data_IF_495144679526
#
_entry.id   IF_495144679526
#
_cell.length_a   1.000
_cell.length_b   1.000
_cell.length_c   1.000
_cell.angle_alpha   90.00
_cell.angle_beta   90.00
_cell.angle_gamma   90.00
#
_symmetry.space_group_name_H-M   'P 1'
#
loop_
_entity.id
_entity.type
_entity.pdbx_description
1 polymer ?
#
# COMPACT_ATOMS: atom_id res chain seq x y z
N UNK A 1 28.16 -2.29 -33.11
CA UNK A 1 26.70 -3.22 -33.93
C UNK A 1 25.93 -2.66 -33.54
N UNK A 2 25.37 -2.73 -34.74
CA UNK A 2 23.44 -1.96 -35.03
C UNK A 2 23.00 -3.37 -34.01
N UNK A 3 21.71 -2.43 -33.16
CA UNK A 3 21.28 -3.63 -32.74
C UNK A 3 19.86 -4.12 -33.33
N UNK A 4 19.55 -5.21 -33.42
CA UNK A 4 18.82 -5.83 -34.21
C UNK A 4 17.51 -5.12 -33.81
N UNK A 5 17.01 -5.45 -32.51
CA UNK A 5 16.32 -4.22 -32.39
C UNK A 5 15.54 -2.61 -33.16
N UNK A 6 16.79 -2.54 -33.44
CA UNK A 6 16.91 -1.32 -34.50
C UNK A 6 16.22 -1.71 -35.72
N UNK A 7 16.63 -2.74 -36.25
CA UNK A 7 16.34 -3.37 -37.11
C UNK A 7 14.88 -3.24 -37.86
N UNK A 8 14.14 -4.05 -36.62
CA UNK A 8 12.57 -4.04 -36.51
C UNK A 8 12.24 -3.29 -36.33
N UNK A 9 12.52 -1.82 -35.74
CA UNK A 9 11.74 -0.63 -35.71
C UNK A 9 11.57 -0.22 -36.88
N UNK A 10 12.89 -0.31 -37.95
CA UNK A 10 12.58 0.58 -39.14
C UNK A 10 11.57 -0.70 -39.80
N UNK A 11 11.33 -1.51 -39.75
CA UNK A 11 10.32 -2.61 -40.76
C UNK A 11 11.73 -3.14 -41.66
N UNK A 12 12.74 -3.35 -41.85
CA UNK A 12 13.90 -3.54 -42.55
C UNK A 12 14.40 -4.92 -42.31
N UNK A 13 13.56 -5.90 -41.16
CA UNK A 13 13.89 -6.90 -40.55
C UNK A 13 13.43 -8.18 -41.62
N UNK A 14 14.07 -8.93 -42.48
CA UNK A 14 13.95 -10.07 -43.15
C UNK A 14 13.23 -11.10 -42.80
N UNK A 15 11.98 -11.59 -43.65
CA UNK A 15 10.86 -12.69 -43.18
C UNK A 15 11.93 -13.60 -42.29
N UNK A 16 12.68 -13.82 -42.69
CA UNK A 16 13.33 -15.24 -42.04
C UNK A 16 13.57 -15.08 -40.20
N UNK A 17 14.25 -13.61 -40.33
CA UNK A 17 14.66 -13.07 -39.20
C UNK A 17 12.91 -12.73 -38.29
N UNK A 18 12.14 -12.75 -38.64
CA UNK A 18 10.75 -12.41 -38.54
C UNK A 18 10.09 -13.42 -37.65
N UNK A 19 10.61 -14.67 -38.38
CA UNK A 19 9.73 -16.06 -38.28
C UNK A 19 10.57 -16.52 -37.07
N UNK A 20 11.87 -16.19 -36.82
CA UNK A 20 12.84 -16.93 -35.53
C UNK A 20 12.60 -15.79 -34.59
N UNK A 21 12.14 -14.73 -34.71
CA UNK A 21 11.99 -13.62 -33.61
C UNK A 21 10.59 -14.48 -32.85
N UNK A 22 9.07 -14.57 -34.11
CA UNK A 22 8.17 -14.88 -33.13
C UNK A 22 8.62 -16.41 -32.35
N UNK A 23 9.28 -17.35 -32.86
CA UNK A 23 9.61 -18.49 -32.10
C UNK A 23 10.17 -18.09 -30.85
N UNK A 24 10.88 -16.86 -30.71
CA UNK A 24 11.46 -16.99 -29.47
C UNK A 24 13.21 -17.46 -29.53
N UNK A 25 13.57 -17.61 -31.07
CA UNK A 25 14.82 -18.21 -31.35
C UNK A 25 15.92 -17.28 -31.73
N UNK A 26 16.15 -16.33 -31.33
CA UNK A 26 16.85 -15.37 -31.94
C UNK A 26 18.02 -15.40 -30.88
N UNK A 27 19.38 -15.78 -31.60
CA UNK A 27 20.42 -15.27 -30.79
C UNK A 27 20.92 -13.70 -30.29
N UNK A 28 20.11 -13.13 -29.49
CA UNK A 28 20.28 -12.08 -28.75
C UNK A 28 19.59 -12.21 -27.23
N UNK A 29 20.55 -11.39 -26.65
CA UNK A 29 20.62 -11.21 -24.83
C UNK A 29 18.86 -11.04 -24.72
N UNK A 30 18.10 -11.64 -23.95
CA UNK A 30 16.71 -11.57 -23.40
C UNK A 30 15.62 -10.22 -23.66
N UNK A 31 16.86 -9.20 -22.67
CA UNK A 31 16.25 -8.29 -22.77
C UNK A 31 16.01 -7.42 -24.17
N UNK A 32 17.08 -7.90 -25.00
CA UNK A 32 16.42 -7.22 -26.50
C UNK A 32 15.60 -8.30 -27.41
N UNK A 33 15.34 -9.40 -27.38
CA UNK A 33 14.59 -10.52 -27.52
C UNK A 33 13.10 -9.63 -27.28
N UNK A 34 12.98 -9.30 -25.77
CA UNK A 34 11.70 -8.97 -25.21
C UNK A 34 10.86 -7.98 -26.60
N UNK A 35 12.06 -6.99 -26.61
CA UNK A 35 11.87 -5.67 -26.96
C UNK A 35 11.25 -5.94 -28.75
N UNK A 36 12.16 -6.84 -29.14
CA UNK A 36 11.98 -7.48 -30.65
C UNK A 36 10.21 -7.71 -30.94
N UNK A 37 10.27 -8.88 -29.73
CA UNK A 37 8.64 -9.47 -29.68
C UNK A 37 7.33 -8.45 -29.18
N UNK A 38 7.88 -7.36 -28.11
CA UNK A 38 6.73 -6.50 -28.06
C UNK A 38 6.72 -5.24 -29.39
N UNK A 39 7.96 -4.79 -30.36
CA UNK A 39 7.77 -4.54 -31.47
C UNK A 39 6.48 -5.26 -32.16
N UNK A 40 6.68 -6.99 -32.50
CA UNK A 40 5.90 -7.84 -32.99
C UNK A 40 4.62 -7.41 -33.26
N UNK A 41 4.45 -7.53 -31.65
CA UNK A 41 2.88 -7.72 -30.90
C UNK A 41 1.87 -6.64 -31.16
N UNK A 42 3.03 -5.11 -31.62
CA UNK A 42 2.18 -4.18 -32.15
C UNK A 42 1.84 -4.16 -33.70
N UNK A 43 2.52 -5.16 -34.90
CA UNK A 43 2.87 -4.69 -35.53
C UNK A 43 1.17 -5.01 -36.74
N UNK A 44 1.49 -4.69 -37.88
CA UNK A 44 -0.09 -4.85 -38.41
C UNK A 44 -0.06 -5.52 -38.68
N UNK A 45 -0.07 -6.57 -39.25
CA UNK A 45 -0.27 -8.12 -38.76
C UNK A 45 -0.90 -8.77 -38.14
N UNK A 46 -2.46 -8.88 -37.76
CA UNK A 46 -3.16 -9.95 -36.73
C UNK A 46 -2.24 -11.30 -35.92
N UNK A 47 -2.27 -12.12 -37.72
CA UNK A 47 -1.46 -13.31 -37.09
C UNK A 47 -0.05 -12.95 -36.43
N UNK A 48 0.79 -12.17 -36.83
CA UNK A 48 2.27 -12.03 -36.26
C UNK A 48 1.98 -11.46 -34.70
N UNK A 49 1.12 -10.38 -34.72
CA UNK A 49 0.86 -9.71 -33.23
C UNK A 49 0.45 -11.20 -32.28
N UNK A 50 -0.50 -11.85 -32.94
CA UNK A 50 -1.21 -13.16 -31.64
C UNK A 50 -0.08 -14.09 -31.54
N UNK A 51 0.76 -14.86 -32.73
CA UNK A 51 1.54 -15.44 -32.13
C UNK A 51 3.01 -14.55 -31.51
N UNK A 52 3.41 -13.00 -31.76
CA UNK A 52 4.28 -12.79 -30.39
C UNK A 52 3.78 -12.41 -29.25
N UNK A 53 2.71 -12.41 -29.22
CA UNK A 53 1.84 -12.36 -27.50
C UNK A 53 2.39 -13.73 -27.25
N UNK A 54 1.74 -14.64 -28.09
CA UNK A 54 1.87 -16.35 -27.22
C UNK A 54 3.26 -16.16 -26.58
N UNK A 55 3.87 -16.17 -27.67
CA UNK A 55 5.40 -16.64 -27.28
C UNK A 55 6.02 -15.76 -26.08
N UNK A 56 5.43 -14.28 -26.16
CA UNK A 56 5.67 -13.92 -24.73
C UNK A 56 5.03 -14.40 -23.60
N UNK A 57 3.53 -14.98 -23.27
CA UNK A 57 3.08 -14.97 -22.92
C UNK A 57 3.72 -16.67 -22.06
N UNK A 58 3.88 -17.72 -23.07
CA UNK A 58 4.71 -19.08 -22.88
C UNK A 58 6.23 -18.64 -22.05
N UNK A 59 6.90 -17.91 -22.34
CA UNK A 59 8.11 -17.30 -21.39
C UNK A 59 8.09 -17.63 -20.40
N UNK A 60 9.21 -17.41 -19.40
CA UNK A 60 9.74 -17.43 -18.15
C UNK A 60 9.21 -16.71 -17.29
N UNK A 61 8.39 -16.73 -16.49
CA UNK A 61 7.84 -15.26 -15.76
C UNK A 61 9.04 -14.89 -15.00
N UNK A 62 10.41 -15.19 -14.06
CA UNK A 62 11.59 -15.22 -13.82
C UNK A 62 12.14 -14.25 -14.56
N UNK A 63 12.62 -14.35 -15.64
CA UNK A 63 13.04 -13.53 -16.58
C UNK A 63 12.40 -12.49 -17.36
N UNK A 64 11.07 -12.81 -17.44
CA UNK A 64 10.61 -12.09 -17.52
C UNK A 64 10.29 -10.26 -16.73
N UNK A 65 10.18 -11.05 -15.47
CA UNK A 65 10.27 -9.92 -14.29
C UNK A 65 11.87 -9.34 -14.02
N UNK A 66 12.68 -9.79 -14.10
CA UNK A 66 14.47 -9.28 -14.27
C UNK A 66 14.12 -8.07 -14.96
N UNK A 67 14.04 -8.92 -16.39
CA UNK A 67 13.93 -6.99 -17.53
C UNK A 67 12.71 -6.46 -16.86
N UNK A 68 11.77 -6.62 -16.74
CA UNK A 68 10.58 -5.90 -16.42
C UNK A 68 10.77 -4.54 -15.20
N UNK A 69 11.70 -5.32 -14.47
CA UNK A 69 12.39 -4.90 -12.93
C UNK A 69 13.57 -3.42 -13.55
N UNK A 70 14.35 -3.91 -14.52
CA UNK A 70 15.63 -2.95 -14.73
C UNK A 70 15.00 -1.73 -15.10
N UNK A 71 15.98 -0.86 -14.65
CA UNK A 71 15.69 0.50 -14.72
C UNK A 71 16.07 1.02 -16.45
N UNK A 72 16.92 0.16 -16.93
CA UNK A 72 16.94 0.54 -18.56
C UNK A 72 15.78 0.07 -19.64
N UNK A 73 15.27 -0.45 -18.80
CA UNK A 73 13.73 -0.93 -20.28
C UNK A 73 13.21 -0.03 -20.51
N UNK A 74 12.79 0.67 -21.85
CA UNK A 74 12.24 1.03 -22.25
C UNK A 74 10.64 1.41 -21.84
N UNK A 75 10.10 2.50 -22.10
CA UNK A 75 8.63 2.88 -21.58
C UNK A 75 7.98 2.24 -22.56
N UNK A 76 7.57 2.18 -23.45
CA UNK A 76 6.61 1.20 -24.35
C UNK A 76 7.06 -0.42 -24.13
N UNK A 77 8.09 -0.62 -23.50
CA UNK A 77 8.06 -2.36 -22.95
C UNK A 77 7.07 -2.39 -21.69
N UNK A 78 6.84 -1.34 -21.12
CA UNK A 78 6.31 -1.27 -19.22
C UNK A 78 4.84 -1.03 -19.68
N UNK A 79 4.64 0.11 -20.61
CA UNK A 79 3.34 0.16 -21.06
C UNK A 79 2.66 -1.28 -21.73
N UNK A 80 3.39 -1.66 -22.58
CA UNK A 80 2.49 -2.95 -23.30
C UNK A 80 2.69 -3.70 -22.27
N UNK A 81 3.37 -4.41 -21.14
CA UNK A 81 3.40 -4.82 -20.72
C UNK A 81 1.85 -4.64 -19.50
N UNK A 82 2.06 -3.99 -19.16
CA UNK A 82 0.50 -3.36 -18.16
C UNK A 82 -0.61 -3.40 -19.00
N UNK A 83 -0.38 -3.34 -20.29
CA UNK A 83 -1.81 -3.38 -21.11
C UNK A 83 -1.91 -4.53 -21.65
N UNK A 84 -1.65 -5.19 -22.10
CA UNK A 84 -0.96 -6.42 -22.98
C UNK A 84 -1.02 -8.30 -21.71
N UNK A 85 0.60 -7.49 -21.32
CA UNK A 85 0.84 -9.14 -20.48
C UNK A 85 -0.05 -9.01 -18.92
N UNK A 86 -0.21 -8.19 -18.47
CA UNK A 86 -0.62 -7.84 -16.79
C UNK A 86 -2.25 -8.44 -16.63
N UNK A 87 -3.23 -8.25 -18.06
CA UNK A 87 -3.97 -9.12 -17.42
C UNK A 87 -4.28 -10.79 -17.88
N UNK A 88 -3.56 -11.51 -18.40
CA UNK A 88 -3.36 -12.65 -18.18
C UNK A 88 -2.17 -12.95 -16.95
N UNK A 89 -1.31 -12.46 -16.96
CA UNK A 89 -0.04 -12.99 -16.03
C UNK A 89 0.25 -11.84 -14.92
N UNK A 90 -1.14 -11.59 -13.67
CA UNK A 90 -0.77 -10.88 -12.51
C UNK A 90 0.75 -11.11 -12.12
N UNK A 91 1.21 -12.38 -12.31
CA UNK A 91 2.42 -12.48 -11.33
C UNK A 91 3.30 -11.03 -12.03
N UNK A 92 3.30 -10.84 -13.29
CA UNK A 92 4.29 -9.69 -13.60
C UNK A 92 4.12 -8.18 -13.20
N UNK A 93 2.88 -8.24 -12.36
CA UNK A 93 2.56 -6.68 -11.79
C UNK A 93 3.66 -6.58 -10.99
N UNK A 94 4.14 -7.50 -9.88
CA UNK A 94 5.59 -7.22 -8.74
C UNK A 94 6.13 -6.56 -9.68
N UNK A 95 7.00 -7.00 -10.60
CA UNK A 95 8.23 -6.52 -11.72
C UNK A 95 7.99 -5.66 -11.92
N UNK A 96 6.77 -5.02 -12.40
CA UNK A 96 6.49 -4.11 -13.04
C UNK A 96 6.40 -2.55 -11.92
N UNK A 97 5.96 -2.96 -10.24
CA UNK A 97 5.47 -2.25 -10.04
C UNK A 97 7.43 -1.48 -9.09
N UNK A 98 8.08 -2.36 -9.19
CA UNK A 98 9.73 -2.51 -8.93
C UNK A 98 10.31 -1.50 -9.80
N UNK A 99 10.20 -1.73 -11.00
CA UNK A 99 10.72 -0.49 -11.68
C UNK A 99 10.90 1.25 -11.61
N UNK A 100 12.00 1.83 -10.84
CA UNK A 100 11.65 3.36 -10.92
C UNK A 100 11.81 3.93 -12.48
N UNK A 101 11.44 3.07 -13.33
CA UNK A 101 11.28 3.97 -14.97
C UNK A 101 9.97 3.58 -15.01
N UNK A 102 9.03 3.08 -14.19
CA UNK A 102 7.28 3.58 -14.85
C UNK A 102 6.92 4.72 -14.38
N UNK A 103 5.83 4.93 -15.48
CA UNK A 103 5.23 6.32 -15.68
C UNK A 103 4.08 6.28 -14.58
N UNK A 104 3.97 7.21 -13.54
CA UNK A 104 3.11 7.09 -12.69
C UNK A 104 1.47 6.82 -13.05
N UNK A 105 1.02 7.38 -14.71
CA UNK A 105 0.15 7.29 -15.07
C UNK A 105 -0.03 5.29 -14.91
N UNK A 106 0.41 4.66 -15.28
CA UNK A 106 0.50 3.16 -15.88
C UNK A 106 0.60 2.67 -14.38
N UNK A 107 1.57 3.26 -13.06
CA UNK A 107 1.44 2.93 -11.54
C UNK A 107 0.13 2.71 -11.13
N UNK A 108 -0.62 3.66 -11.83
CA UNK A 108 -2.19 3.78 -10.93
C UNK A 108 -3.26 3.33 -11.56
N UNK A 109 -3.02 2.87 -13.40
CA UNK A 109 -3.66 1.49 -13.73
C UNK A 109 -3.37 0.55 -13.44
N UNK A 110 -2.44 -0.32 -13.02
CA UNK A 110 -2.05 -1.22 -11.94
C UNK A 110 -2.44 -1.08 -11.18
N UNK A 111 -2.65 -0.39 -10.08
CA UNK A 111 -3.57 -0.14 -8.55
C UNK A 111 -4.65 -0.02 -8.72
N UNK A 112 -5.70 0.68 -10.08
CA UNK A 112 -7.22 0.29 -10.37
C UNK A 112 -7.39 -1.32 -10.95
N UNK A 113 -6.76 -1.74 -11.41
CA UNK A 113 -6.52 -3.06 -11.79
C UNK A 113 -7.27 -4.15 -10.30
N UNK A 114 -5.88 -4.13 -9.79
CA UNK A 114 -6.14 -4.56 -8.20
C UNK A 114 -6.99 -4.33 -7.45
N UNK A 115 -7.71 -3.15 -7.75
CA UNK A 115 -8.84 -2.61 -6.81
C UNK A 115 -9.94 -3.45 -7.56
N UNK A 116 -9.96 -3.45 -8.87
CA UNK A 116 -11.23 -3.75 -9.18
C UNK A 116 -11.40 -5.69 -9.22
N UNK A 117 -10.49 -6.05 -9.43
CA UNK A 117 -10.31 -7.60 -9.27
C UNK A 117 -10.86 -8.07 -7.78
N UNK A 118 -10.11 -7.04 -6.78
CA UNK A 118 -10.72 -7.43 -5.44
C UNK A 118 -12.31 -6.72 -5.25
N UNK A 119 -12.36 -6.22 -5.72
CA UNK A 119 -13.71 -5.96 -5.60
C UNK A 119 -14.82 -7.03 -6.50
N UNK A 120 -14.66 -7.67 -7.90
CA UNK A 120 -14.97 -8.72 -7.88
C UNK A 120 -15.03 -9.99 -7.25
N UNK A 121 -14.14 -10.44 -6.13
CA UNK A 121 -13.80 -11.26 -5.39
C UNK A 121 -15.01 -11.00 -3.99
N UNK A 122 -15.23 -9.90 -3.53
CA UNK A 122 -16.10 -9.33 -2.90
C UNK A 122 -17.53 -9.90 -2.91
N UNK A 123 -18.20 -9.37 -4.20
CA UNK A 123 -19.04 -9.98 -4.98
C UNK A 123 -19.82 -11.34 -5.03
N UNK A 124 -18.65 -12.15 -4.96
CA UNK A 124 -19.04 -13.97 -4.96
C UNK A 124 -18.95 -14.68 -3.87
N UNK A 125 -18.43 -13.92 -2.64
CA UNK A 125 -18.07 -14.43 -1.32
C UNK A 125 -19.30 -14.45 -0.76
N UNK A 126 -19.68 -15.16 0.17
CA UNK A 126 -20.98 -15.66 0.84
C UNK A 126 -20.60 -14.47 2.46
N UNK A 127 -21.46 -14.05 2.56
CA UNK A 127 -21.22 -12.84 3.97
C UNK A 127 -20.67 -13.55 5.10
N UNK A 128 -19.48 -13.62 5.57
CA UNK A 128 -19.13 -14.42 6.34
C UNK A 128 -19.54 -13.81 7.97
N UNK A 129 -19.85 -14.77 8.48
CA UNK A 129 -20.86 -14.95 10.05
C UNK A 129 -20.00 -13.91 11.04
N UNK A 130 -20.45 -12.89 11.72
CA UNK A 130 -20.07 -12.23 13.02
C UNK A 130 -19.88 -12.95 13.91
N UNK A 131 -18.38 -13.62 14.41
CA UNK A 131 -17.86 -13.91 15.76
C UNK A 131 -18.42 -15.67 16.62
N UNK A 132 -17.07 -15.72 16.68
CA UNK A 132 -17.04 -16.66 18.06
C UNK A 132 -15.67 -16.88 18.39
N UNK A 133 -15.56 -17.49 20.00
CA UNK A 133 -14.14 -17.85 20.15
C UNK A 133 -13.65 -19.11 19.34
N UNK A 134 -12.17 -19.47 19.69
CA UNK A 134 -11.67 -20.06 19.20
C UNK A 134 -12.12 -21.97 19.83
N UNK A 135 -12.25 -22.73 19.00
CA UNK A 135 -11.48 -24.04 19.39
C UNK A 135 -11.13 -24.69 18.16
N UNK A 136 -10.31 -25.65 17.59
CA UNK A 136 -10.08 -27.04 16.61
C UNK A 136 -10.91 -26.64 15.60
N UNK A 137 -10.29 -26.73 14.61
CA UNK A 137 -10.58 -28.04 13.59
C UNK A 137 -9.17 -28.19 13.12
N UNK A 138 -8.65 -29.75 12.98
CA UNK A 138 -7.78 -30.31 12.37
C UNK A 138 -7.79 -31.54 11.44
N UNK A 139 -7.38 -31.30 9.59
CA UNK A 139 -7.00 -32.40 9.33
C UNK A 139 -6.01 -31.83 8.11
N UNK A 140 -5.05 -32.71 8.20
CA UNK A 140 -4.45 -32.42 6.75
C UNK A 140 -2.42 -31.78 7.04
N UNK A 141 -1.66 -33.06 7.56
CA UNK A 141 -0.76 -33.08 7.19
C UNK A 141 0.57 -32.18 7.02
N UNK A 142 1.18 -32.15 7.97
CA UNK A 142 3.20 -32.05 7.98
C UNK A 142 3.17 -30.38 7.38
N UNK A 143 2.99 -29.05 7.49
CA UNK A 143 2.91 -28.55 7.22
C UNK A 143 3.40 -27.57 8.26
N UNK A 144 4.53 -26.96 8.83
CA UNK A 144 4.33 -25.75 9.93
C UNK A 144 3.99 -24.83 9.82
N UNK A 145 2.83 -25.37 11.07
CA UNK A 145 1.68 -23.91 10.69
C UNK A 145 2.51 -22.37 10.71
N UNK A 146 2.53 -21.81 10.08
CA UNK A 146 3.19 -20.58 9.86
C UNK A 146 2.39 -19.84 10.65
N UNK A 147 3.00 -18.68 11.93
CA UNK A 147 2.19 -17.90 12.68
C UNK A 147 1.90 -16.71 11.56
N UNK A 148 0.64 -16.40 11.68
CA UNK A 148 0.19 -15.30 10.63
C UNK A 148 1.17 -13.96 10.52
N UNK A 149 2.41 -13.82 11.65
CA UNK A 149 3.30 -12.86 11.31
C UNK A 149 4.23 -13.60 10.72
N UNK A 150 4.87 -15.07 10.77
CA UNK A 150 5.63 -15.32 10.05
C UNK A 150 5.55 -14.98 8.52
N UNK A 151 4.56 -15.60 7.72
CA UNK A 151 3.27 -15.54 6.79
C UNK A 151 3.79 -14.18 6.44
N UNK A 152 3.42 -13.02 6.79
CA UNK A 152 3.39 -11.97 6.69
C UNK A 152 4.76 -11.35 6.52
N UNK A 153 5.93 -11.75 7.63
CA UNK A 153 7.19 -11.25 6.77
C UNK A 153 7.73 -12.03 5.55
N UNK A 154 7.44 -13.25 5.68
CA UNK A 154 7.86 -14.05 4.25
C UNK A 154 7.16 -13.45 2.79
N UNK A 155 6.09 -12.84 3.42
CA UNK A 155 5.23 -11.93 1.69
C UNK A 155 6.12 -10.76 1.61
N UNK A 156 5.98 -10.40 0.13
CA UNK A 156 5.98 -8.98 -0.38
C UNK A 156 5.62 -7.85 -0.34
N UNK A 157 6.14 -6.82 -0.66
CA UNK A 157 5.38 -5.57 -0.05
C UNK A 157 3.80 -5.36 -1.18
N UNK A 158 4.10 -5.65 -1.92
CA UNK A 158 2.61 -5.89 -2.89
C UNK A 158 1.55 -6.95 -2.09
N UNK A 159 2.03 -8.65 -1.69
CA UNK A 159 1.28 -9.05 -0.87
C UNK A 159 1.05 -8.83 0.16
N UNK A 160 1.61 -7.76 0.98
CA UNK A 160 0.92 -7.06 2.15
C UNK A 160 0.09 -5.89 1.85
N UNK A 161 0.10 -5.17 0.72
CA UNK A 161 -0.95 -4.32 0.34
C UNK A 161 -2.34 -5.03 0.38
N UNK A 162 -2.04 -5.98 -0.91
CA UNK A 162 -3.18 -7.09 -0.97
C UNK A 162 -3.95 -7.56 0.39
N UNK A 163 -3.02 -7.73 1.40
CA UNK A 163 -3.84 -8.49 2.68
C UNK A 163 -3.96 -7.11 3.47
N UNK A 164 -3.37 -5.92 3.42
CA UNK A 164 -3.58 -4.81 4.33
C UNK A 164 -5.60 -4.43 3.62
N UNK A 165 -5.64 -4.55 2.63
CA UNK A 165 -6.75 -4.47 1.64
C UNK A 165 -7.71 -5.36 2.29
N UNK A 166 -7.85 -6.18 2.00
CA UNK A 166 -8.62 -7.47 2.11
C UNK A 166 -8.71 -8.51 3.29
N UNK A 167 -7.51 -7.89 4.02
CA UNK A 167 -7.16 -9.54 4.81
C UNK A 167 -8.36 -9.18 6.17
N UNK A 168 -7.83 -9.86 7.73
CA UNK A 168 -8.24 -10.14 8.61
C UNK A 168 -8.11 -8.84 9.81
N UNK A 169 -8.74 -8.12 10.55
CA UNK A 169 -8.42 -7.55 11.94
C UNK A 169 -7.24 -7.74 12.11
N UNK A 170 -6.29 -9.02 12.19
CA UNK A 170 -5.04 -9.10 13.02
C UNK A 170 -4.09 -8.87 11.51
N UNK A 171 -4.70 -9.53 10.63
CA UNK A 171 -3.73 -8.81 9.81
C UNK A 171 -3.48 -7.34 9.48
N UNK A 172 -4.28 -6.97 9.49
CA UNK A 172 -4.12 -4.91 9.57
C UNK A 172 -3.22 -5.05 10.86
N UNK A 173 -3.98 -5.18 12.14
CA UNK A 173 -3.23 -4.42 13.25
C UNK A 173 -1.66 -4.89 13.10
N UNK A 174 -0.88 -6.09 12.31
CA UNK A 174 0.58 -6.41 12.48
C UNK A 174 0.86 -5.25 10.81
N UNK A 175 0.20 -5.20 9.82
CA UNK A 175 0.65 -4.31 8.59
C UNK A 175 0.81 -2.90 8.98
N UNK A 176 -0.21 -2.44 9.95
CA UNK A 176 0.02 -0.84 10.05
C UNK A 176 1.23 -0.51 10.98
N UNK A 177 2.40 -1.55 10.99
CA UNK A 177 3.20 -1.17 11.88
C UNK A 177 4.36 -1.67 10.40
N UNK A 178 4.35 -2.35 9.89
CA UNK A 178 5.15 -2.27 8.51
C UNK A 178 6.02 -1.18 8.62
N UNK A 179 7.27 -1.72 8.31
CA UNK A 179 8.43 -0.73 8.02
C UNK A 179 8.44 0.05 6.41
N UNK A 180 7.30 -0.56 5.60
CA UNK A 180 7.09 0.08 4.54
C UNK A 180 5.86 1.40 4.83
N UNK A 181 5.89 2.19 4.23
CA UNK A 181 4.66 3.33 4.44
C UNK A 181 3.65 2.99 3.51
N UNK A 182 4.33 2.34 2.56
CA UNK A 182 3.22 2.36 1.44
C UNK A 182 1.95 0.93 2.02
N UNK A 183 2.81 0.21 3.00
CA UNK A 183 1.56 -0.80 3.17
C UNK A 183 0.91 -0.41 4.34
N UNK A 184 1.43 0.46 5.08
CA UNK A 184 0.69 1.08 6.42
C UNK A 184 -0.32 1.96 5.78
N UNK A 185 0.07 2.92 4.75
CA UNK A 185 -1.31 3.49 4.40
C UNK A 185 -2.43 3.00 3.97
N UNK A 186 -2.55 1.83 3.32
CA UNK A 186 -3.18 0.96 2.31
C UNK A 186 -3.70 0.29 3.23
N UNK A 187 -3.60 0.07 4.47
CA UNK A 187 -4.38 -0.41 5.64
C UNK A 187 -5.18 0.58 6.35
N UNK A 188 -5.27 1.83 5.97
CA UNK A 188 -6.27 2.69 6.34
C UNK A 188 -7.01 2.96 5.02
N UNK A 189 -7.19 2.60 4.16
CA UNK A 189 -7.55 2.88 3.05
C UNK A 189 -8.93 1.61 2.68
N UNK A 190 -8.23 0.37 3.94
CA UNK A 190 -9.20 -0.74 3.58
C UNK A 190 -11.03 -0.32 4.14
N UNK A 191 -11.85 -0.44 3.19
CA UNK A 191 -12.93 -0.32 3.49
C UNK A 191 -13.67 -1.07 4.91
N UNK A 192 -12.85 -2.08 5.22
CA UNK A 192 -13.09 -2.61 6.63
C UNK A 192 -12.86 -2.15 7.52
N UNK A 193 -11.90 -1.12 7.62
CA UNK A 193 -11.64 -0.25 9.19
C UNK A 193 -12.90 -0.20 9.94
N UNK A 194 -12.75 -0.52 11.43
CA UNK A 194 -13.49 0.07 11.89
C UNK A 194 -13.13 1.52 12.70
N UNK A 195 -13.76 1.78 13.79
CA UNK A 195 -13.58 3.17 14.99
C UNK A 195 -12.91 2.37 15.74
N UNK A 196 -12.87 1.38 16.46
CA UNK A 196 -12.39 0.81 17.19
C UNK A 196 -10.75 0.22 17.18
N UNK A 197 -10.42 -0.40 15.68
CA UNK A 197 -9.32 -0.27 14.81
C UNK A 197 -8.33 0.50 15.09
N UNK A 198 -9.20 1.98 14.50
CA UNK A 198 -8.55 3.39 14.54
C UNK A 198 -7.71 3.99 15.40
N UNK A 199 -8.94 3.73 16.85
CA UNK A 199 -8.06 4.11 18.07
C UNK A 199 -7.09 3.08 18.22
N UNK A 200 -7.23 1.72 18.18
CA UNK A 200 -5.95 0.81 18.43
C UNK A 200 -4.67 1.40 18.02
N UNK A 201 -4.61 2.01 16.29
CA UNK A 201 -3.77 2.38 15.51
C UNK A 201 -3.36 3.91 16.29
N UNK A 202 -3.95 5.06 16.78
CA UNK A 202 -4.04 6.04 16.97
C UNK A 202 -3.21 5.82 18.44
N UNK A 203 -3.08 4.70 19.42
CA UNK A 203 -2.50 4.45 20.58
C UNK A 203 -1.42 3.90 20.56
N UNK A 204 -1.22 3.55 18.88
CA UNK A 204 0.10 2.49 19.21
C UNK A 204 1.61 3.05 19.11
N UNK A 205 2.61 2.56 19.78
CA UNK A 205 3.99 3.41 19.80
C UNK A 205 4.72 3.33 18.43
N UNK A 206 4.04 1.84 17.78
CA UNK A 206 5.28 1.56 16.39
C UNK A 206 4.44 1.70 15.25
N UNK A 207 3.90 3.21 15.09
CA UNK A 207 3.12 3.21 14.23
C UNK A 207 3.63 4.75 13.38
N UNK A 208 4.16 5.01 11.97
CA UNK A 208 4.43 5.94 11.39
C UNK A 208 4.06 7.37 11.87
N UNK A 209 4.97 8.56 11.92
CA UNK A 209 3.86 9.59 12.01
C UNK A 209 2.85 10.17 10.77
N UNK A 210 3.30 9.51 9.82
CA UNK A 210 2.70 9.98 8.23
C UNK A 210 1.09 8.70 8.62
N UNK A 211 1.38 7.79 8.80
CA UNK A 211 -0.11 7.11 9.61
C UNK A 211 -0.77 7.93 10.67
N UNK A 212 -0.13 8.82 11.37
CA UNK A 212 -0.76 9.15 12.78
C UNK A 212 -1.70 10.57 11.97
N UNK A 213 -0.35 11.22 10.75
CA UNK A 213 -1.44 12.28 10.36
C UNK A 213 -2.50 12.01 9.23
N UNK A 214 -2.24 10.85 8.77
CA UNK A 214 -3.46 10.83 7.84
C UNK A 214 -4.61 10.12 8.61
N UNK A 215 -4.68 9.68 9.74
CA UNK A 215 -5.30 9.66 10.98
C UNK A 215 -6.64 11.04 10.94
N UNK A 216 -5.62 11.52 11.60
CA UNK A 216 -5.91 13.22 12.23
C UNK A 216 -6.69 13.83 10.77
N UNK A 217 -6.10 13.62 9.43
CA UNK A 217 -6.96 14.25 8.70
C UNK A 217 -8.17 13.85 7.93
N UNK A 218 -8.41 12.55 8.59
CA UNK A 218 -9.79 12.16 8.23
C UNK A 218 -10.92 12.68 9.38
N UNK A 219 -11.77 13.40 8.56
CA UNK A 219 -12.74 14.04 9.75
C UNK A 219 -13.44 13.10 10.43
N UNK A 220 -13.96 11.93 9.60
CA UNK A 220 -14.61 10.93 10.26
C UNK A 220 -14.21 10.37 11.85
N UNK A 221 -12.62 10.19 11.69
CA UNK A 221 -12.08 9.73 12.91
C UNK A 221 -11.99 10.71 13.93
N UNK A 222 -11.67 11.95 13.59
CA UNK A 222 -11.19 12.93 14.34
C UNK A 222 -12.63 13.57 15.10
N UNK A 223 -13.97 12.98 14.47
CA UNK A 223 -15.41 13.09 15.35
C UNK A 223 -15.08 11.88 16.76
N UNK A 224 -14.38 11.05 16.68
CA UNK A 224 -14.56 10.23 18.15
C UNK A 224 -13.68 10.83 18.87
N UNK A 225 -14.15 11.26 19.81
CA UNK A 225 -13.18 11.61 21.30
C UNK A 225 -12.21 10.16 21.26
N UNK A 226 -12.24 8.92 21.92
CA UNK A 226 -11.46 8.22 21.77
C UNK A 226 -10.27 8.20 20.69
N UNK A 227 -10.38 8.70 19.91
CA UNK A 227 -9.46 8.72 18.67
C UNK A 227 -8.67 9.45 18.97
N UNK A 228 -9.27 10.90 18.91
CA UNK A 228 -8.65 12.36 19.39
C UNK A 228 -7.99 11.94 20.75
N UNK A 229 -8.14 11.31 21.74
CA UNK A 229 -7.11 11.25 22.85
C UNK A 229 -5.96 10.91 22.73
N UNK A 230 -6.39 9.42 21.84
CA UNK A 230 -5.20 8.17 21.95
C UNK A 230 -4.30 9.03 20.91
N UNK A 231 -4.64 9.76 19.62
CA UNK A 231 -3.59 10.57 19.38
C UNK A 231 -2.64 11.49 20.01
N UNK A 232 -3.17 12.57 20.88
CA UNK A 232 -2.56 13.35 21.80
C UNK A 232 -1.88 12.89 22.32
N UNK A 233 -2.23 11.61 23.10
CA UNK A 233 -1.25 10.82 23.98
C UNK A 233 -0.18 10.14 23.44
N UNK A 234 0.11 10.07 22.24
CA UNK A 234 0.77 9.00 21.22
C UNK A 234 2.33 9.41 21.45
N UNK A 235 3.39 9.30 22.01
CA UNK A 235 4.79 9.99 21.78
C UNK A 235 5.02 10.26 20.35
N UNK A 236 4.59 9.30 19.61
CA UNK A 236 5.19 9.95 17.83
C UNK A 236 3.80 10.27 16.69
N UNK A 237 2.98 10.82 17.36
CA UNK A 237 2.14 11.70 17.00
C UNK A 237 2.52 13.30 16.98
N UNK A 238 3.03 13.43 15.40
CA UNK A 238 3.54 14.81 15.22
C UNK A 238 2.39 16.14 15.71
N UNK A 239 3.15 17.34 16.27
CA UNK A 239 2.79 18.54 16.63
C UNK A 239 1.88 19.39 16.12
N UNK A 240 2.09 18.95 14.71
CA UNK A 240 0.85 19.63 13.68
C UNK A 240 -0.11 19.27 13.96
N UNK A 241 -0.90 18.28 14.08
CA UNK A 241 -2.22 17.57 14.38
C UNK A 241 -2.34 17.38 15.61
N UNK A 242 -1.15 17.19 16.94
CA UNK A 242 -1.63 17.03 18.40
C UNK A 242 -2.73 18.45 19.21
N UNK A 243 -1.64 19.70 18.43
CA UNK A 243 -1.82 20.59 19.02
C UNK A 243 -3.06 21.16 19.20
N UNK A 244 -4.03 20.95 17.58
CA UNK A 244 -4.99 21.31 17.20
C UNK A 244 -6.42 20.45 18.55
N UNK A 245 -5.70 19.43 18.51
CA UNK A 245 -6.97 18.63 19.73
C UNK A 245 -6.78 18.36 20.72
N UNK A 246 -5.83 18.86 21.28
CA UNK A 246 -5.44 19.45 23.05
C UNK A 246 -6.74 20.42 23.03
N UNK A 247 -6.93 21.09 22.66
CA UNK A 247 -8.29 22.05 22.62
C UNK A 247 -10.15 21.46 23.15
N UNK A 248 -9.96 20.42 22.02
CA UNK A 248 -11.11 19.36 22.31
C UNK A 248 -11.05 18.35 23.80
N UNK A 249 -10.25 18.47 24.48
CA UNK A 249 -9.73 17.63 25.36
C UNK A 249 -10.55 17.52 26.76
N UNK A 250 -11.12 16.96 27.10
CA UNK A 250 -11.71 17.57 28.48
C UNK A 250 -11.16 17.52 29.37
N UNK A 251 -11.46 18.42 31.13
CA UNK A 251 -10.41 18.57 31.93
C UNK A 251 -9.67 17.72 32.95
N UNK A 252 -10.81 16.63 32.25
CA UNK A 252 -9.89 15.78 33.48
C UNK A 252 -8.86 14.46 32.78
N UNK A 253 -8.91 14.52 31.40
CA UNK A 253 -7.93 14.09 30.73
C UNK A 253 -6.59 14.99 30.26
N UNK A 254 -7.06 16.47 30.37
CA UNK A 254 -5.83 17.78 30.50
C UNK A 254 -5.00 17.58 31.55
N UNK A 255 -5.71 17.02 32.90
CA UNK A 255 -5.42 17.02 34.10
C UNK A 255 -4.03 15.99 34.21
N UNK A 256 -4.51 15.02 33.38
CA UNK A 256 -3.49 13.44 32.83
C UNK A 256 -2.62 14.12 31.77
N UNK A 257 -2.51 14.61 30.91
CA UNK A 257 -1.66 14.93 30.31
C UNK A 257 -0.76 15.60 30.89
N UNK A 258 -0.60 16.59 31.67
CA UNK A 258 0.03 17.83 32.62
C UNK A 258 1.12 16.52 33.13
N UNK A 259 0.98 15.37 33.39
CA UNK A 259 1.55 14.47 34.11
C UNK A 259 2.24 13.40 33.43
N UNK A 260 1.71 13.12 32.19
CA UNK A 260 2.20 12.23 31.26
C UNK A 260 3.19 11.93 30.79
N UNK A 261 4.45 11.47 31.05
CA UNK A 261 6.16 12.06 30.53
C UNK A 261 6.24 10.97 29.13
N UNK A 262 5.52 10.18 28.65
CA UNK A 262 5.10 9.74 27.46
C UNK A 262 4.73 10.91 26.38
N UNK A 263 4.71 12.08 26.48
CA UNK A 263 3.91 13.31 25.31
C UNK A 263 5.42 14.11 25.33
N UNK A 264 5.36 14.43 24.01
CA UNK A 264 6.52 15.80 23.79
C UNK A 264 5.73 17.04 24.85
N UNK A 265 7.09 17.90 25.21
CA UNK A 265 6.98 18.33 26.23
C UNK A 265 6.32 19.64 25.63
N UNK A 266 6.33 20.40 24.94
CA UNK A 266 5.82 21.17 24.00
C UNK A 266 4.15 21.12 24.29
N UNK A 267 2.96 19.99 23.72
CA UNK A 267 2.07 19.62 24.43
C UNK A 267 1.96 19.50 26.25
N UNK A 268 2.48 18.42 26.65
CA UNK A 268 2.87 19.28 28.42
C UNK A 268 2.17 20.47 28.70
N UNK A 269 3.40 21.43 28.04
CA UNK A 269 3.01 22.92 28.37
C UNK A 269 2.17 23.77 28.23
N UNK A 270 1.62 23.12 26.90
CA UNK A 270 0.07 23.71 26.41
C UNK A 270 -0.94 23.30 27.12
N UNK A 271 -1.00 21.90 27.58
CA UNK A 271 -1.96 21.71 29.02
C UNK A 271 -1.97 22.07 29.88
N UNK A 272 -0.45 22.49 30.52
CA UNK A 272 -0.59 22.90 31.90
C UNK A 272 -0.97 24.63 31.58
N UNK A 273 -0.73 25.31 30.73
CA UNK A 273 -1.38 26.96 30.33
C UNK A 273 -2.91 26.45 30.24
N UNK A 274 -3.40 25.96 29.46
CA UNK A 274 -5.01 25.80 29.19
C UNK A 274 -5.65 25.37 31.00
N UNK A 275 -5.28 24.09 31.83
CA UNK A 275 -5.53 23.78 33.00
C UNK A 275 -5.69 25.05 33.73
N UNK A 276 -4.50 25.89 34.19
CA UNK A 276 -4.29 27.02 34.76
C UNK A 276 -5.63 28.11 34.20
N UNK A 277 -5.72 27.91 32.69
CA UNK A 277 -6.79 29.46 32.08
C UNK A 277 -7.97 28.93 32.94
N UNK A 278 -8.36 27.28 32.89
CA UNK A 278 -9.76 26.75 33.55
C UNK A 278 -9.87 27.29 34.52
N UNK A 279 -8.89 26.95 35.56
CA UNK A 279 -8.72 27.29 37.07
C UNK A 279 -9.13 27.92 37.58
N UNK A 280 -8.34 29.33 36.58
CA UNK A 280 -8.47 31.08 36.92
C UNK A 280 -9.68 31.77 36.56
N UNK A 281 -10.30 31.20 35.97
CA UNK A 281 -11.47 31.13 34.94
C UNK A 281 -12.44 30.37 35.91
N UNK A 282 -12.47 29.70 36.58
CA UNK A 282 -13.58 28.12 37.29
C UNK A 282 -13.38 29.98 39.17
N UNK A 283 -12.17 30.37 39.24
CA UNK A 283 -12.50 30.98 40.90
C UNK A 283 -13.47 32.35 40.33
N UNK A 284 -14.33 32.32 40.97
CA UNK A 284 -15.20 33.61 41.17
C UNK A 284 -14.07 35.35 40.92
N UNK A 285 -14.86 35.63 39.98
CA UNK A 285 -13.80 37.48 40.29
C UNK A 285 -14.53 37.56 41.75
N UNK A 286 -13.93 37.80 42.98
CA UNK A 286 -14.78 38.75 44.15
C UNK A 286 -14.41 40.23 43.42
N UNK A 287 -15.56 41.27 43.35
CA UNK A 287 -15.30 42.27 42.96
C UNK A 287 -14.87 43.20 44.39
N UNK A 288 -13.32 43.39 44.25
CA UNK A 288 -13.14 44.43 44.94
C UNK A 288 -13.73 45.36 44.99
N UNK A 289 -14.36 45.37 45.72
CA UNK A 289 -15.40 47.07 46.27
C UNK A 289 -14.96 47.96 46.96
N UNK A 290 -13.88 48.90 46.24
CA UNK A 290 -12.90 50.06 46.35
C UNK A 290 -14.17 51.00 47.04
N UNK A 291 -14.19 51.18 48.07
CA UNK A 291 -14.84 52.19 49.24
C UNK A 291 -14.28 53.59 48.97
#
# INVERSE_FOLDING_TARGET
>A
MERLADTFRQGKAPEVVRRKALEGDLPVPGAERIEILTILARDKDEATRKHALQTLLQWDAQDLREVLASPVTPVAILDFAVNYLAPTRADLLEGLLENPGLPDDLREEIRNRLLEEAKLEIADAPAAPRAAHGKDLIAGEGVQRETLIQRINRMSAVEKIKLALTGNQESRLILIRDSNKLVARSVLQSPKVMDAEVEAYASAKNVSEEVLRLIAMNRAYIKNYAVARSLVNNPRAPLDVSLPLINRMNDKDLKLLTTNRNIPETIRTMAIKLVKQKEQALKPKIPTGHK
#
